data_IF_481345799481
#
_entry.id   IF_481345799481
#
_cell.length_a   1.000
_cell.length_b   1.000
_cell.length_c   1.000
_cell.angle_alpha   90.00
_cell.angle_beta   90.00
_cell.angle_gamma   90.00
#
_symmetry.space_group_name_H-M   'P 1'
#
loop_
_entity.id
_entity.type
_entity.pdbx_description
1 polymer ?
#
# COMPACT_ATOMS: atom_id res chain seq x y z
N UNK A 1 -20.10 -8.52 -20.85
CA UNK A 1 -19.45 -8.65 -19.96
C UNK A 1 -18.37 -7.65 -19.54
N UNK A 2 -18.29 -6.97 -18.76
CA UNK A 2 -17.40 -6.04 -18.54
C UNK A 2 -16.13 -7.10 -17.51
N UNK A 3 -15.31 -6.70 -18.37
CA UNK A 3 -13.64 -7.61 -17.74
C UNK A 3 -13.11 -7.31 -16.61
N UNK A 4 -13.06 -7.66 -15.48
CA UNK A 4 -13.39 -7.48 -14.27
C UNK A 4 -12.02 -6.53 -14.03
N UNK A 5 -12.28 -5.58 -13.51
CA UNK A 5 -11.03 -3.97 -12.67
C UNK A 5 -9.86 -4.69 -12.48
N UNK A 6 -9.05 -4.81 -12.65
CA UNK A 6 -7.48 -4.72 -12.04
C UNK A 6 -7.84 -3.80 -11.05
N UNK A 7 -6.79 -4.53 -9.63
CA UNK A 7 -6.35 -3.91 -8.57
C UNK A 7 -4.89 -3.51 -8.97
N UNK A 8 -4.72 -2.25 -8.34
CA UNK A 8 -3.02 -1.61 -8.61
C UNK A 8 -2.97 -1.69 -7.47
N UNK A 9 -1.40 -2.14 -7.21
CA UNK A 9 -0.44 -2.15 -5.83
C UNK A 9 0.34 -1.34 -6.33
N UNK A 10 0.47 -0.06 -5.14
CA UNK A 10 1.57 1.19 -5.47
C UNK A 10 2.25 0.38 -4.32
N UNK A 11 4.00 0.58 -4.88
CA UNK A 11 5.12 -0.31 -3.94
C UNK A 11 5.32 -1.43 -4.04
N UNK A 12 5.11 -1.95 -5.39
CA UNK A 12 4.83 -3.74 -5.32
C UNK A 12 6.25 -4.21 -5.62
N UNK A 13 7.53 -3.34 -5.27
CA UNK A 13 8.51 -3.82 -5.25
C UNK A 13 8.99 -4.19 -4.23
N UNK A 14 8.14 -3.67 -2.95
CA UNK A 14 8.71 -3.70 -1.68
C UNK A 14 8.33 -4.77 -0.84
N UNK A 15 8.99 -5.15 0.08
CA UNK A 15 8.61 -6.39 0.95
C UNK A 15 7.24 -6.85 1.01
N UNK A 16 5.91 -6.03 1.56
CA UNK A 16 4.65 -5.87 1.85
C UNK A 16 4.25 -6.33 0.20
N UNK A 17 4.39 -5.22 -0.54
CA UNK A 17 3.70 -4.89 -1.80
C UNK A 17 3.83 -5.65 -2.36
N UNK A 18 4.87 -6.86 -2.33
CA UNK A 18 5.35 -7.36 -3.35
C UNK A 18 4.40 -9.02 -3.11
N UNK A 19 4.17 -9.22 -1.96
CA UNK A 19 3.43 -10.23 -1.61
C UNK A 19 2.35 -10.16 -1.98
N UNK A 20 1.57 -9.17 -1.56
CA UNK A 20 -0.03 -8.61 -1.55
C UNK A 20 -0.09 -8.55 -3.22
N UNK A 21 0.84 -7.82 -3.99
CA UNK A 21 0.42 -8.21 -5.56
C UNK A 21 0.38 -9.66 -5.95
N UNK A 22 1.66 -10.35 -5.38
CA UNK A 22 1.44 -11.91 -5.48
C UNK A 22 -0.13 -12.94 -4.87
N UNK A 23 -0.12 -12.63 -3.98
CA UNK A 23 -1.02 -12.73 -3.58
C UNK A 23 -2.42 -12.83 -4.26
N UNK A 24 -2.49 -11.38 -4.66
CA UNK A 24 -4.05 -11.17 -5.31
C UNK A 24 -3.89 -12.00 -6.39
N UNK A 25 -2.68 -11.70 -7.42
CA UNK A 25 -3.06 -12.28 -8.41
C UNK A 25 -3.51 -14.52 -8.65
N UNK A 26 -2.87 -14.76 -7.33
CA UNK A 26 -2.83 -15.76 -7.10
C UNK A 26 -4.64 -16.41 -6.74
N UNK A 27 -5.03 -15.33 -6.18
CA UNK A 27 -6.60 -15.46 -5.78
C UNK A 27 -7.42 -14.82 -7.65
N UNK A 28 -6.98 -15.06 -8.14
CA UNK A 28 -7.41 -14.91 -9.71
C UNK A 28 -7.21 -13.08 -9.65
N UNK A 29 -7.00 -12.44 -9.26
CA UNK A 29 -7.16 -11.06 -9.89
C UNK A 29 -6.21 -10.33 -10.41
N UNK A 30 -6.34 -9.40 -11.24
CA UNK A 30 -6.01 -9.06 -12.37
C UNK A 30 -4.91 -7.54 -11.60
N UNK A 31 -3.64 -7.78 -11.66
CA UNK A 31 -2.80 -6.40 -10.92
C UNK A 31 -2.30 -5.38 -12.01
N UNK A 32 -1.69 -4.68 -11.37
CA UNK A 32 -1.14 -3.83 -11.85
C UNK A 32 -0.47 -3.39 -10.60
N UNK A 33 1.30 -3.70 -10.94
CA UNK A 33 2.23 -3.87 -10.06
C UNK A 33 2.94 -2.73 -10.27
N UNK A 34 2.78 -1.54 -9.51
CA UNK A 34 3.65 -0.07 -9.50
C UNK A 34 5.12 -0.69 -8.78
N UNK A 35 6.06 0.43 -9.94
CA UNK A 35 7.27 0.46 -8.93
C UNK A 35 7.97 1.70 -9.53
N UNK A 36 8.78 1.89 -9.05
CA UNK A 36 10.17 3.06 -9.51
C UNK A 36 10.97 2.70 -9.82
N UNK A 37 11.58 1.38 -9.42
CA UNK A 37 12.53 0.87 -9.61
C UNK A 37 12.62 -0.50 -10.66
N UNK A 38 12.82 -1.42 -11.10
CA UNK A 38 12.67 -2.73 -11.56
C UNK A 38 12.05 -3.71 -10.65
N UNK A 39 10.92 -4.36 -11.07
CA UNK A 39 10.03 -5.16 -10.38
C UNK A 39 11.01 -6.25 -10.17
N UNK A 40 11.62 -6.92 -9.36
CA UNK A 40 11.71 -8.58 -8.72
C UNK A 40 10.93 -9.45 -9.62
N UNK A 41 11.69 -10.57 -10.05
CA UNK A 41 11.21 -11.27 -11.34
C UNK A 41 10.26 -12.15 -10.49
N UNK A 42 10.24 -12.57 -9.06
CA UNK A 42 9.25 -13.11 -8.32
C UNK A 42 8.00 -12.45 -9.12
N UNK A 43 7.89 -11.47 -9.26
CA UNK A 43 6.26 -10.63 -9.59
C UNK A 43 6.12 -10.85 -10.47
N UNK A 44 7.07 -10.21 -11.25
CA UNK A 44 6.40 -9.86 -13.08
C UNK A 44 6.72 -11.46 -13.61
N UNK A 45 6.87 -12.16 -13.55
CA UNK A 45 6.60 -13.84 -14.04
C UNK A 45 5.53 -14.33 -12.96
N UNK A 46 4.49 -13.10 -12.13
CA UNK A 46 3.35 -13.90 -11.91
C UNK A 46 2.41 -13.31 -13.05
N UNK A 47 1.23 -14.91 -13.66
CA UNK A 47 0.19 -15.06 -14.11
C UNK A 47 -0.29 -13.26 -13.36
N UNK A 48 -1.42 -12.90 -14.53
CA UNK A 48 -2.26 -11.88 -14.02
C UNK A 48 -1.73 -10.14 -13.46
N UNK A 49 0.17 -10.39 -13.25
CA UNK A 49 0.47 -9.36 -12.89
C UNK A 49 0.82 -8.52 -14.23
N UNK A 50 0.55 -7.54 -14.56
CA UNK A 50 0.84 -6.31 -15.36
C UNK A 50 2.00 -5.69 -14.96
N UNK A 51 3.59 -5.05 -15.07
CA UNK A 51 4.22 -4.13 -13.90
C UNK A 51 4.04 -3.07 -14.99
N UNK A 52 4.14 -1.91 -13.87
CA UNK A 52 4.07 -0.69 -14.30
C UNK A 52 5.33 0.06 -13.83
N UNK A 53 6.05 0.98 -14.56
CA UNK A 53 6.90 1.44 -13.96
C UNK A 53 7.08 3.09 -14.03
N UNK A 54 6.74 3.60 -12.94
CA UNK A 54 7.19 4.75 -12.96
C UNK A 54 8.15 5.95 -11.54
N UNK A 55 9.25 6.06 -12.37
CA UNK A 55 9.96 7.11 -11.19
C UNK A 55 9.75 8.00 -10.57
N UNK A 56 8.46 8.22 -11.13
CA UNK A 56 7.41 9.35 -10.57
C UNK A 56 6.18 9.56 -9.89
N UNK A 57 5.69 9.72 -8.87
CA UNK A 57 4.57 9.90 -8.51
C UNK A 57 3.09 10.57 -9.34
N UNK A 58 3.67 11.65 -9.42
CA UNK A 58 3.09 12.36 -10.66
C UNK A 58 3.16 12.11 -12.14
N UNK A 59 3.47 10.98 -12.49
CA UNK A 59 3.19 10.38 -13.56
C UNK A 59 2.72 8.92 -13.91
N UNK A 60 2.47 8.56 -12.57
CA UNK A 60 1.93 7.21 -12.33
C UNK A 60 1.02 7.00 -13.10
N UNK A 61 -0.07 7.74 -12.62
CA UNK A 61 -1.50 7.84 -14.01
C UNK A 61 -1.30 7.16 -15.08
N UNK A 62 -0.28 8.35 -15.57
CA UNK A 62 -0.56 8.21 -17.39
C UNK A 62 0.47 6.69 -17.46
N UNK A 63 1.26 6.22 -16.54
CA UNK A 63 2.08 5.00 -16.67
C UNK A 63 0.95 3.86 -16.69
N UNK A 64 -0.28 4.27 -15.62
CA UNK A 64 -1.19 2.94 -15.71
C UNK A 64 -2.21 2.97 -16.45
N UNK A 65 -2.57 4.04 -17.44
CA UNK A 65 -3.48 4.27 -18.54
C UNK A 65 -2.76 3.23 -19.56
N UNK A 66 -1.34 3.94 -19.72
CA UNK A 66 -0.77 3.51 -20.96
C UNK A 66 -0.60 1.65 -20.62
N UNK A 67 -0.02 1.45 -19.71
CA UNK A 67 0.09 -0.28 -19.55
C UNK A 67 -1.53 -1.11 -19.42
N UNK A 68 -2.65 -0.03 -19.24
CA UNK A 68 -4.15 -0.62 -18.97
C UNK A 68 -4.34 -0.71 -20.75
N UNK A 69 -4.19 0.14 -21.38
CA UNK A 69 -4.53 0.12 -23.03
C UNK A 69 -3.24 -0.80 -24.11
N UNK A 70 -2.16 -1.02 -23.31
CA UNK A 70 -1.68 -2.07 -23.90
C UNK A 70 -1.78 -3.88 -23.55
N UNK A 71 -2.12 -3.86 -22.40
CA UNK A 71 -2.71 -4.75 -21.88
C UNK A 71 -4.22 -5.57 -22.25
N UNK A 72 -5.02 -4.41 -22.74
CA UNK A 72 -6.35 -4.36 -23.10
C UNK A 72 -7.15 -4.65 -21.76
N UNK A 73 -6.59 -3.80 -21.17
CA UNK A 73 -7.59 -3.70 -19.60
C UNK A 73 -8.18 -2.61 -19.03
N UNK A 74 -9.40 -2.74 -18.36
CA UNK A 74 -9.96 -1.46 -18.04
C UNK A 74 -8.86 -0.69 -16.54
N UNK A 75 -9.37 0.37 -16.83
CA UNK A 75 -8.63 1.76 -15.48
C UNK A 75 -9.15 0.48 -14.01
N UNK A 76 -7.96 0.96 -12.99
CA UNK A 76 -7.80 -0.04 -11.63
C UNK A 76 -9.34 0.35 -11.04
N UNK A 77 -9.92 -0.64 -10.39
CA UNK A 77 -11.03 -0.38 -9.56
C UNK A 77 -11.05 -0.83 -8.14
N UNK A 78 -9.24 -0.64 -8.37
CA UNK A 78 -8.91 -0.49 -6.63
C UNK A 78 -7.43 -0.01 -6.42
N UNK A 79 -7.01 0.28 -5.15
CA UNK A 79 -6.12 1.11 -5.13
C UNK A 79 -5.56 0.36 -3.58
N UNK A 80 -4.44 -0.42 -3.88
CA UNK A 80 -3.60 -0.67 -2.68
C UNK A 80 -1.93 0.09 -2.24
N UNK A 81 -1.75 1.13 -1.11
CA UNK A 81 -1.07 1.69 -1.03
C UNK A 81 0.08 1.25 -0.61
N UNK A 82 1.29 0.80 -0.48
CA UNK A 82 2.20 -0.01 0.07
C UNK A 82 3.37 0.71 0.07
N UNK A 83 3.22 2.00 0.40
CA UNK A 83 4.29 2.60 0.61
C UNK A 83 5.05 2.86 1.92
N UNK A 84 6.30 3.02 1.53
CA UNK A 84 6.97 3.58 2.91
C UNK A 84 7.75 2.06 3.34
N UNK A 85 8.75 1.85 4.81
CA UNK A 85 9.53 0.84 4.99
C UNK A 85 8.99 0.85 6.70
N UNK A 86 10.08 0.29 7.12
CA UNK A 86 10.48 0.04 8.76
C UNK A 86 11.70 0.20 9.33
N UNK A 87 11.80 0.99 9.71
CA UNK A 87 12.93 1.55 10.20
C UNK A 87 13.59 1.33 11.95
N UNK A 88 14.26 1.27 12.45
CA UNK A 88 15.10 1.11 13.72
C UNK A 88 16.30 2.04 13.82
N UNK A 89 16.80 2.94 14.41
CA UNK A 89 17.72 3.23 14.58
C UNK A 89 18.05 4.40 15.95
N UNK A 90 18.66 5.58 15.77
CA UNK A 90 18.45 6.30 17.12
C UNK A 90 17.15 6.64 18.62
N UNK A 91 17.14 6.86 19.69
CA UNK A 91 15.94 7.82 20.27
C UNK A 91 15.81 9.26 19.40
N UNK A 92 14.24 9.10 19.09
CA UNK A 92 14.07 9.93 18.00
C UNK A 92 14.93 11.97 18.77
N UNK A 93 15.25 11.28 19.80
CA UNK A 93 15.73 13.12 20.42
C UNK A 93 17.33 13.19 19.39
N UNK A 94 17.93 12.08 19.33
CA UNK A 94 19.24 12.04 19.21
C UNK A 94 19.35 11.13 17.51
N UNK A 95 18.27 10.88 16.91
CA UNK A 95 18.08 11.01 15.03
C UNK A 95 18.58 12.32 14.27
N UNK A 96 19.12 11.79 13.45
CA UNK A 96 19.61 12.31 12.62
C UNK A 96 18.44 13.20 12.22
N UNK A 97 18.66 14.66 11.84
CA UNK A 97 17.64 16.02 11.30
C UNK A 97 16.80 15.75 9.77
N UNK A 98 17.86 15.12 8.91
CA UNK A 98 17.79 14.69 8.17
C UNK A 98 16.96 13.05 7.76
N UNK A 99 16.99 12.07 8.09
CA UNK A 99 16.31 10.62 8.31
C UNK A 99 14.95 11.26 8.92
N UNK A 100 15.12 12.37 10.16
CA UNK A 100 13.09 12.55 10.23
C UNK A 100 12.73 13.29 9.24
N UNK A 101 13.49 14.30 8.23
CA UNK A 101 12.86 14.48 6.78
C UNK A 101 12.65 13.40 5.95
N UNK A 102 13.54 12.88 5.39
CA UNK A 102 13.11 11.48 4.77
C UNK A 102 11.95 10.08 5.22
N UNK A 103 12.33 10.27 5.93
CA UNK A 103 10.93 9.31 7.05
C UNK A 103 9.53 10.04 6.98
N UNK A 104 9.63 11.66 7.23
CA UNK A 104 8.11 11.95 6.74
C UNK A 104 7.53 11.77 5.34
N UNK A 105 8.69 12.13 4.36
CA UNK A 105 8.59 12.39 3.05
C UNK A 105 8.26 11.12 2.58
N UNK A 106 8.99 10.24 2.61
CA UNK A 106 8.74 8.52 2.34
C UNK A 106 7.72 7.91 3.09
N UNK A 107 7.08 8.16 4.10
CA UNK A 107 5.89 7.74 4.51
C UNK A 107 4.69 8.17 4.48
N UNK A 108 4.61 9.61 5.21
CA UNK A 108 3.40 10.34 4.86
C UNK A 108 3.13 10.93 3.79
N UNK A 109 4.15 12.23 3.37
CA UNK A 109 3.78 12.97 2.12
C UNK A 109 3.54 12.28 1.17
N UNK A 110 4.53 10.96 0.71
CA UNK A 110 4.13 10.22 -0.59
C UNK A 110 2.83 9.32 -0.37
N UNK A 111 2.26 9.02 0.74
CA UNK A 111 0.87 8.68 0.77
C UNK A 111 -0.25 9.60 0.22
N UNK A 112 -0.10 10.76 0.37
CA UNK A 112 -0.79 12.27 0.52
C UNK A 112 -0.83 12.18 -1.21
N UNK A 113 0.60 12.65 -1.96
CA UNK A 113 0.79 12.97 -3.33
C UNK A 113 0.34 11.22 -3.71
N UNK A 114 0.59 9.96 -3.27
CA UNK A 114 -0.20 9.23 -4.50
C UNK A 114 -1.63 8.81 -4.14
N UNK A 115 -2.49 9.41 -3.24
CA UNK A 115 -3.86 9.31 -3.02
C UNK A 115 -4.29 10.50 -3.88
N UNK A 116 -3.56 11.80 -4.48
CA UNK A 116 -3.95 13.12 -4.97
C UNK A 116 -3.62 12.44 -6.48
N UNK A 117 -2.64 11.26 -6.96
CA UNK A 117 -2.22 11.48 -8.51
C UNK A 117 -3.26 10.40 -8.80
N UNK A 118 -3.79 9.08 -8.20
CA UNK A 118 -4.22 8.17 -8.51
C UNK A 118 -6.10 8.00 -7.86
N UNK A 119 -6.81 8.71 -7.35
CA UNK A 119 -7.82 8.97 -7.43
C UNK A 119 -8.76 9.36 -8.54
N UNK A 120 -8.26 9.95 -9.57
CA UNK A 120 -8.28 10.18 -10.81
C UNK A 120 -8.76 9.26 -11.32
N UNK A 121 -7.83 8.28 -11.17
CA UNK A 121 -8.05 6.67 -11.81
C UNK A 121 -9.31 5.78 -11.48
N UNK A 122 -9.69 6.11 -10.04
CA UNK A 122 -11.48 5.28 -9.64
C UNK A 122 -12.30 6.09 -9.63
N UNK A 123 -13.23 5.29 -9.94
CA UNK A 123 -14.82 5.81 -9.56
C UNK A 123 -15.24 5.82 -8.58
N UNK A 124 -16.44 6.91 -8.20
CA UNK A 124 -16.89 6.87 -7.23
C UNK A 124 -17.50 5.32 -6.57
N UNK A 125 -17.16 5.60 -5.03
CA UNK A 125 -17.45 4.11 -4.50
C UNK A 125 -15.71 2.63 -4.51
N UNK A 126 -15.07 3.15 -5.01
CA UNK A 126 -13.88 2.22 -5.47
C UNK A 126 -13.11 2.27 -4.33
N UNK A 127 -12.59 1.36 -4.18
CA UNK A 127 -11.53 1.33 -2.46
C UNK A 127 -10.33 1.76 -2.54
N UNK A 128 -9.81 2.55 -2.43
CA UNK A 128 -8.34 2.99 -1.95
C UNK A 128 -8.08 2.51 -0.41
N UNK A 129 -6.92 1.81 -0.27
CA UNK A 129 -6.49 1.10 0.84
C UNK A 129 -5.24 1.33 1.22
N UNK A 130 -4.91 1.60 2.42
CA UNK A 130 -3.43 1.91 3.02
C UNK A 130 -3.09 1.01 3.83
N UNK A 131 -2.02 0.35 3.50
CA UNK A 131 -1.17 -0.25 4.09
C UNK A 131 -0.29 0.40 5.23
N UNK A 132 -0.50 0.17 6.58
CA UNK A 132 0.21 1.03 7.33
C UNK A 132 0.22 -0.48 8.99
N UNK A 133 1.27 -0.31 10.01
CA UNK A 133 1.95 -1.21 10.60
C UNK A 133 1.37 -0.99 12.17
N UNK A 134 1.87 -1.64 13.22
CA UNK A 134 1.61 -1.45 14.46
C UNK A 134 2.41 -0.40 15.34
N UNK A 135 3.43 0.20 14.83
CA UNK A 135 3.43 1.43 14.85
C UNK A 135 3.05 2.78 14.73
N UNK A 136 2.04 2.43 13.99
CA UNK A 136 1.06 3.83 13.58
C UNK A 136 0.15 3.79 15.11
N UNK A 137 0.07 2.99 15.81
CA UNK A 137 -1.06 2.04 17.15
C UNK A 137 -0.16 2.52 18.32
N UNK A 138 0.96 1.94 18.58
CA UNK A 138 1.94 2.11 19.71
C UNK A 138 3.32 2.66 19.81
N UNK A 139 3.46 3.61 20.39
CA UNK A 139 4.85 3.99 19.92
C UNK A 139 6.26 3.55 20.68
N UNK A 140 7.43 3.17 19.71
CA UNK A 140 8.54 1.86 19.55
C UNK A 140 9.60 2.43 19.69
N UNK A 141 10.34 2.54 20.33
CA UNK A 141 11.69 3.06 20.73
C UNK A 141 12.75 2.39 19.88
N UNK A 142 13.32 3.63 19.28
CA UNK A 142 14.22 3.91 18.38
C UNK A 142 13.30 3.56 16.91
N UNK A 143 12.11 3.93 16.87
CA UNK A 143 11.64 3.45 15.54
C UNK A 143 10.55 5.11 15.46
N UNK A 144 10.80 6.36 16.18
CA UNK A 144 9.88 7.12 16.51
C UNK A 144 9.55 7.87 15.24
N UNK A 145 10.13 7.78 14.34
CA UNK A 145 10.11 8.72 13.19
C UNK A 145 8.58 7.76 12.23
N UNK A 146 9.04 6.49 12.53
CA UNK A 146 7.96 5.69 11.95
C UNK A 146 6.62 5.41 12.73
N UNK A 147 6.47 5.69 14.11
CA UNK A 147 5.10 5.47 15.08
C UNK A 147 4.69 7.12 14.82
N UNK A 148 4.99 8.16 14.70
CA UNK A 148 4.64 9.32 14.13
C UNK A 148 4.40 9.72 13.38
N UNK A 149 5.09 9.08 11.60
CA UNK A 149 4.67 9.22 10.56
C UNK A 149 3.23 7.82 10.21
N UNK A 150 3.35 7.22 10.65
CA UNK A 150 2.13 5.95 11.07
C UNK A 150 1.23 6.57 11.79
N UNK A 151 1.22 7.60 12.14
CA UNK A 151 -0.20 7.69 13.44
C UNK A 151 -0.81 8.95 12.34
N UNK A 152 0.51 9.90 12.01
CA UNK A 152 -0.20 10.72 10.86
C UNK A 152 -0.92 10.34 9.61
N UNK A 153 -0.60 9.14 9.45
CA UNK A 153 -1.23 8.16 8.14
C UNK A 153 -2.49 7.86 8.48
N UNK A 154 -2.69 7.58 9.66
CA UNK A 154 -3.93 6.89 10.07
C UNK A 154 -4.77 7.90 10.26
N UNK A 155 -4.67 9.13 10.82
CA UNK A 155 -4.90 10.21 10.56
C UNK A 155 -5.48 11.32 8.65
N UNK A 156 -4.81 11.23 8.03
CA UNK A 156 -4.44 10.90 6.71
C UNK A 156 -5.64 10.25 6.19
N UNK A 157 -6.16 9.46 6.89
CA UNK A 157 -7.02 8.47 6.05
C UNK A 157 -8.29 8.84 6.45
N UNK A 158 -8.70 9.13 7.78
CA UNK A 158 -9.57 9.99 8.45
C UNK A 158 -10.05 10.94 7.75
N UNK A 159 -9.18 12.23 7.24
CA UNK A 159 -9.41 13.38 6.95
C UNK A 159 -10.05 13.22 5.33
N UNK A 160 -9.06 12.34 4.39
CA UNK A 160 -9.34 11.59 3.57
C UNK A 160 -10.98 11.11 3.09
N UNK A 161 -11.29 10.46 4.25
CA UNK A 161 -12.38 10.19 4.44
C UNK A 161 -13.72 10.83 4.04
N UNK A 162 -13.66 11.70 5.43
CA UNK A 162 -14.68 13.14 5.35
C UNK A 162 -14.91 13.81 3.87
N UNK A 163 -13.49 14.09 3.36
CA UNK A 163 -13.40 15.16 2.33
C UNK A 163 -13.96 14.52 0.84
N UNK A 164 -13.69 13.28 0.92
CA UNK A 164 -13.81 12.43 -0.46
C UNK A 164 -15.37 12.39 -0.87
N UNK A 165 -15.61 12.60 -1.54
CA UNK A 165 -16.94 12.54 -2.38
C UNK A 165 -17.03 11.00 -3.54
N UNK A 166 -15.80 10.81 -3.69
CA UNK A 166 -15.04 9.62 -4.63
C UNK A 166 -14.89 8.60 -4.11
N UNK A 167 -13.73 8.35 -4.41
CA UNK A 167 -12.94 6.69 -3.71
C UNK A 167 -13.30 6.64 -2.40
N UNK A 168 -13.56 5.24 -1.44
CA UNK A 168 -13.68 4.98 -0.02
C UNK A 168 -12.34 4.24 0.17
N UNK A 169 -11.73 5.42 1.34
CA UNK A 169 -10.51 5.47 1.95
C UNK A 169 -10.35 4.21 3.05
N UNK A 170 -9.82 3.68 3.23
CA UNK A 170 -9.17 2.40 4.35
C UNK A 170 -7.84 2.29 4.21
N UNK A 171 -7.77 1.85 5.60
CA UNK A 171 -6.72 1.69 6.73
C UNK A 171 -6.80 -0.10 6.68
N UNK A 172 -5.87 -0.50 6.05
CA UNK A 172 -5.31 -1.95 6.88
C UNK A 172 -4.26 -1.79 7.68
N UNK A 173 -4.54 -2.09 8.80
CA UNK A 173 -3.10 -1.84 9.74
C UNK A 173 -2.71 -3.19 10.08
N UNK A 174 -1.35 -3.74 9.82
CA UNK A 174 -0.80 -5.04 10.09
C UNK A 174 0.13 -4.96 11.32
N UNK A 175 -0.45 -5.50 12.44
CA UNK A 175 -0.43 -5.45 13.75
C UNK A 175 0.89 -6.31 14.09
N UNK A 176 1.47 -7.29 13.28
CA UNK A 176 2.48 -7.70 13.49
C UNK A 176 3.87 -7.88 12.40
N UNK A 177 4.89 -8.27 12.60
CA UNK A 177 5.66 -8.20 11.39
C UNK A 177 5.46 -9.51 10.32
N UNK A 178 5.56 -9.11 9.05
CA UNK A 178 4.77 -10.08 7.93
C UNK A 178 5.89 -11.86 7.87
N UNK A 179 6.10 -12.65 8.05
CA UNK A 179 6.60 -13.64 7.76
C UNK A 179 7.49 -13.70 6.77
N UNK A 180 8.71 -13.98 7.52
CA UNK A 180 10.57 -13.52 6.39
C UNK A 180 10.61 -12.39 6.26
N UNK A 181 10.26 -11.25 7.03
CA UNK A 181 10.68 -10.19 6.62
C UNK A 181 12.29 -9.39 7.84
N UNK A 182 12.32 -11.01 8.61
CA UNK A 182 13.66 -11.48 9.02
C UNK A 182 13.30 -9.90 10.76
N UNK A 183 12.46 -9.71 10.87
CA UNK A 183 12.35 -8.40 11.60
C UNK A 183 11.53 -8.73 13.01
N UNK A 184 11.04 -10.39 12.72
CA UNK A 184 10.14 -10.94 14.05
C UNK A 184 11.06 -11.43 14.98
N UNK A 185 11.23 -11.09 16.05
CA UNK A 185 12.10 -11.94 17.10
C UNK A 185 11.43 -13.38 17.79
N UNK A 186 9.58 -13.07 17.82
CA UNK A 186 9.09 -14.17 17.97
C UNK A 186 8.08 -14.75 17.03
N UNK A 187 8.32 -15.96 16.35
CA UNK A 187 7.19 -16.89 15.81
C UNK A 187 6.07 -17.04 15.62
N UNK A 188 5.68 -16.25 17.21
CA UNK A 188 4.26 -16.84 16.95
C UNK A 188 3.50 -15.11 17.15
N UNK A 189 3.96 -14.61 17.05
CA UNK A 189 3.62 -12.88 16.33
C UNK A 189 3.77 -12.77 15.13
N UNK A 190 3.41 -13.46 14.16
CA UNK A 190 3.68 -13.00 12.89
C UNK A 190 2.32 -13.21 11.93
N UNK A 191 2.36 -12.34 11.12
CA UNK A 191 1.23 -12.53 10.03
C UNK A 191 1.82 -12.82 8.70
N UNK A 192 0.94 -14.16 8.28
CA UNK A 192 1.39 -14.37 6.75
C UNK A 192 0.60 -13.60 5.77
N UNK A 193 1.41 -13.73 4.38
CA UNK A 193 1.48 -12.88 3.39
C UNK A 193 -0.16 -13.06 2.84
N UNK A 194 -0.46 -14.79 3.17
CA UNK A 194 -2.31 -15.06 3.09
C UNK A 194 -3.71 -14.17 3.90
N UNK A 195 -3.11 -14.10 5.29
CA UNK A 195 -3.80 -13.38 6.67
C UNK A 195 -3.91 -12.07 5.60
N UNK A 196 -3.00 -11.15 5.70
CA UNK A 196 -2.69 -10.09 4.72
C UNK A 196 -3.82 -10.05 3.73
N UNK A 197 -2.98 -10.80 2.60
CA UNK A 197 -4.52 -10.69 1.34
C UNK A 197 -5.66 -10.62 2.11
N UNK A 198 -5.89 -11.77 2.51
CA UNK A 198 -7.51 -12.47 2.82
C UNK A 198 -7.84 -10.91 3.59
N UNK A 199 -7.61 -10.10 4.81
CA UNK A 199 -8.14 -9.30 5.12
C UNK A 199 -8.33 -7.68 4.10
N UNK A 200 -7.48 -7.72 3.23
CA UNK A 200 -7.38 -6.61 1.94
C UNK A 200 -8.49 -6.80 1.20
N UNK A 201 -8.66 -8.55 0.88
CA UNK A 201 -9.79 -8.85 -0.21
C UNK A 201 -11.17 -8.07 0.69
N UNK A 202 -11.49 -8.74 1.85
CA UNK A 202 -12.54 -8.32 2.71
C UNK A 202 -12.82 -6.65 2.72
N UNK A 203 -11.67 -5.44 2.34
CA UNK A 203 -11.73 -4.18 2.35
C UNK A 203 -12.14 -3.81 0.85
N UNK A 204 -11.55 -4.37 -0.11
CA UNK A 204 -11.71 -4.62 -1.75
C UNK A 204 -13.21 -5.07 -1.90
N UNK A 205 -13.71 -5.90 -1.82
CA UNK A 205 -14.98 -6.43 -2.00
C UNK A 205 -16.01 -5.78 -1.30
N UNK A 206 -16.18 -5.59 -0.08
CA UNK A 206 -17.45 -5.02 0.89
C UNK A 206 -17.48 -3.47 0.48
N UNK A 207 -18.56 -3.34 -0.05
CA UNK A 207 -18.94 -1.69 -0.10
C UNK A 207 -18.99 -1.44 1.51
N UNK A 208 -19.54 -2.21 2.41
CA UNK A 208 -19.81 -1.71 4.04
C UNK A 208 -18.72 -2.17 5.12
N UNK A 209 -17.15 -2.28 4.36
CA UNK A 209 -15.92 -2.55 5.01
C UNK A 209 -15.61 -1.27 5.85
N UNK A 210 -15.14 -1.16 7.18
CA UNK A 210 -14.34 -0.71 8.20
C UNK A 210 -13.82 0.28 7.66
N UNK A 211 -13.36 1.62 8.22
CA UNK A 211 -12.58 2.39 7.86
C UNK A 211 -11.11 1.64 8.10
N UNK A 212 -11.02 1.17 9.27
CA UNK A 212 -9.78 0.19 9.68
C UNK A 212 -10.14 -0.80 10.18
N UNK A 213 -9.05 -2.19 9.54
CA UNK A 213 -8.96 -3.09 9.05
C UNK A 213 -7.64 -3.46 10.36
N UNK A 214 -7.79 -4.55 11.23
CA UNK A 214 -6.71 -5.09 11.79
C UNK A 214 -5.89 -6.66 10.92
N UNK A 215 -5.43 -6.38 11.02
CA UNK A 215 -4.63 -8.00 10.52
C UNK A 215 -2.68 -8.63 11.46
#
# INVERSE_FOLDING_TARGET
MNSPRPVLVVGASGFVGSRVARGLAAGGRLVLASTRHELPDRVTVQAGVVPVHSPETAALPDAVRAACAQAGLPLPGAVVASIGGWDKGAPLLESDPDHWSETLASHLTAHLDAARALVQLLEPGDPYVVLNGAASREAMAGSGAISVTGAGLAMLVQVLRLESTGPRFHELVIDHAVTGDGRNEDPAQVRTPAQVVRALCELLDDPAAPAVRHV
#
